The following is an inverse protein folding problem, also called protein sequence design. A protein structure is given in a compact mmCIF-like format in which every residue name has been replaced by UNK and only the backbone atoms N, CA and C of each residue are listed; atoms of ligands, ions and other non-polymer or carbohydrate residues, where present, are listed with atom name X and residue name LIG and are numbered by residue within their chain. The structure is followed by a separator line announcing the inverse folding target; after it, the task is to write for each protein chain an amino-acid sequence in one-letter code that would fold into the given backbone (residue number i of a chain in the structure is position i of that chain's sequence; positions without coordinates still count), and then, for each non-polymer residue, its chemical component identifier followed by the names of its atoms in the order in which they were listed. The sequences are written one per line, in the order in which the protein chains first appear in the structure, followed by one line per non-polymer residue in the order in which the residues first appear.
data_IF_620287196255
#
_entry.id   IF_620287196255
#
_cell.length_a   1.000
_cell.length_b   1.000
_cell.length_c   1.000
_cell.angle_alpha   90.00
_cell.angle_beta   90.00
_cell.angle_gamma   90.00
#
_symmetry.space_group_name_H-M   'P 1'
#
loop_
_entity.id
_entity.type
_entity.pdbx_description
1 polymer ?
#
# COMPACT_ATOMS: atom_id res chain seq x y z
N UNK A 1 -6.81 -3.91 2.09
CA UNK A 1 -7.76 -3.62 0.79
C UNK A 1 -8.75 -4.90 0.67
N UNK A 2 -10.09 -4.86 0.71
CA UNK A 2 -10.91 -5.89 0.24
C UNK A 2 -10.21 -6.53 -1.07
N UNK A 3 -10.31 -7.72 -1.11
CA UNK A 3 -10.29 -8.31 -2.10
C UNK A 3 -10.80 -7.60 -3.51
N UNK A 4 -12.04 -6.81 -3.49
CA UNK A 4 -12.80 -6.11 -4.73
C UNK A 4 -11.79 -4.81 -5.12
N UNK A 5 -10.88 -4.20 -4.36
CA UNK A 5 -10.48 -3.24 -4.95
C UNK A 5 -8.47 -4.01 -5.39
N UNK A 6 -8.44 -4.76 -5.17
CA UNK A 6 -7.20 -5.32 -6.22
C UNK A 6 -7.54 -5.82 -6.84
N UNK A 7 -9.00 -6.59 -7.49
CA UNK A 7 -9.63 -7.52 -8.59
C UNK A 7 -9.62 -5.90 -9.36
N UNK A 8 -10.10 -5.09 -8.81
CA UNK A 8 -10.67 -3.69 -9.64
C UNK A 8 -9.43 -3.40 -10.02
N UNK A 9 -8.33 -3.05 -9.41
CA UNK A 9 -7.10 -2.55 -10.16
C UNK A 9 -6.42 -3.53 -11.18
N UNK A 10 -6.58 -4.84 -11.10
CA UNK A 10 -6.33 -5.99 -12.18
C UNK A 10 -7.12 -5.72 -13.25
N UNK A 11 -8.36 -5.49 -13.10
CA UNK A 11 -9.79 -5.87 -14.29
C UNK A 11 -9.45 -4.07 -15.27
N UNK A 12 -8.54 -3.02 -14.22
CA UNK A 12 -8.36 -1.71 -15.09
C UNK A 12 -6.99 -1.99 -15.25
N UNK A 13 -6.44 -3.19 -15.47
CA UNK A 13 -4.90 -2.88 -15.94
C UNK A 13 -4.95 -3.00 -17.61
N UNK A 14 -6.00 -3.32 -17.84
CA UNK A 14 -5.87 -2.74 -19.63
C UNK A 14 -5.98 -1.50 -19.88
N UNK A 15 -7.02 -0.98 -19.18
CA UNK A 15 -7.15 0.38 -19.42
C UNK A 15 -5.93 1.15 -18.90
N UNK A 16 -5.41 1.45 -17.59
CA UNK A 16 -4.09 1.56 -17.63
C UNK A 16 -2.84 1.20 -18.69
N UNK A 17 -2.46 0.18 -19.30
CA UNK A 17 -1.92 0.15 -20.79
C UNK A 17 -2.40 0.93 -21.76
N UNK A 18 -3.56 1.25 -21.96
CA UNK A 18 -4.21 1.67 -23.01
C UNK A 18 -3.88 3.37 -23.07
N UNK A 19 -4.28 3.92 -21.56
CA UNK A 19 -3.74 5.07 -21.51
C UNK A 19 -2.36 5.35 -21.35
N UNK A 20 -1.09 5.06 -21.28
CA UNK A 20 0.05 5.24 -20.95
C UNK A 20 0.26 4.63 -22.63
N UNK A 21 0.27 3.59 -23.52
CA UNK A 21 0.52 3.67 -24.85
C UNK A 21 -0.09 4.67 -25.59
N UNK A 22 -1.26 5.56 -25.00
CA UNK A 22 -2.00 6.51 -25.62
C UNK A 22 -1.07 7.51 -25.15
N UNK A 23 -0.38 7.95 -23.95
CA UNK A 23 0.54 9.15 -23.60
C UNK A 23 1.96 9.14 -24.56
N UNK A 24 2.31 7.87 -24.78
CA UNK A 24 3.28 7.73 -25.42
C UNK A 24 3.49 7.81 -26.74
N UNK A 25 2.63 7.20 -27.38
CA UNK A 25 1.87 7.41 -28.96
C UNK A 25 1.93 6.04 -29.54
N UNK A 26 2.08 5.18 -28.83
CA UNK A 26 1.38 3.47 -29.28
C UNK A 26 0.53 3.29 -29.94
N UNK A 27 -0.45 4.04 -29.46
CA UNK A 27 -2.35 4.11 -30.20
C UNK A 27 -2.83 4.92 -30.39
N UNK A 28 -3.25 5.21 -31.44
CA UNK A 28 -4.24 6.29 -31.86
C UNK A 28 -5.91 5.81 -31.42
N UNK A 29 -6.13 6.22 -29.92
CA UNK A 29 -7.81 5.86 -29.42
C UNK A 29 -8.33 7.50 -30.47
N UNK A 30 -9.15 7.46 -30.77
CA UNK A 30 -10.23 9.08 -30.56
C UNK A 30 -10.18 9.76 -29.52
N UNK A 31 -9.40 11.22 -29.81
CA UNK A 31 -9.65 12.11 -28.42
C UNK A 31 -9.55 12.01 -27.74
N UNK A 32 -11.32 11.81 -27.16
CA UNK A 32 -12.49 11.67 -26.04
C UNK A 32 -12.03 10.25 -25.10
N UNK A 33 -12.39 9.38 -26.18
CA UNK A 33 -12.32 8.10 -25.40
C UNK A 33 -10.73 7.65 -24.92
N UNK A 34 -9.69 8.40 -25.17
CA UNK A 34 -8.07 8.41 -25.00
C UNK A 34 -8.39 9.57 -23.57
N UNK A 35 -8.96 10.91 -23.38
CA UNK A 35 -8.97 11.56 -22.21
C UNK A 35 -9.39 10.42 -21.55
N UNK A 36 -10.88 10.31 -21.72
CA UNK A 36 -11.91 9.26 -20.39
C UNK A 36 -11.37 8.22 -19.70
N UNK A 37 -10.37 7.59 -20.71
CA UNK A 37 -9.94 6.57 -20.21
C UNK A 37 -8.26 6.90 -19.51
N UNK A 38 -7.52 8.17 -19.91
CA UNK A 38 -6.80 8.87 -19.17
C UNK A 38 -7.17 8.83 -17.86
N UNK A 39 -8.27 9.88 -17.90
CA UNK A 39 -8.30 10.09 -16.11
C UNK A 39 -9.19 9.28 -15.64
N UNK A 40 -9.62 8.17 -15.81
CA UNK A 40 -10.51 7.56 -15.20
C UNK A 40 -9.04 6.11 -14.36
N UNK A 41 -8.16 6.36 -14.96
CA UNK A 41 -7.00 5.66 -15.10
C UNK A 41 -6.32 5.95 -13.71
N UNK A 42 -5.95 7.59 -14.30
CA UNK A 42 -4.89 8.04 -13.00
C UNK A 42 -5.41 8.31 -11.67
N UNK A 43 -6.94 8.63 -12.07
CA UNK A 43 -8.15 8.59 -10.90
C UNK A 43 -7.76 6.92 -9.91
N UNK A 44 -7.77 6.05 -10.61
CA UNK A 44 -7.66 4.51 -9.60
C UNK A 44 -6.77 4.66 -9.56
N UNK A 45 -5.85 4.39 -9.93
CA UNK A 45 -4.10 4.42 -9.43
C UNK A 45 -3.80 5.33 -7.90
N UNK A 46 -4.05 6.27 -8.25
CA UNK A 46 -3.66 7.95 -7.28
C UNK A 46 -4.98 7.09 -6.01
N UNK A 47 -5.99 6.67 -6.35
CA UNK A 47 -6.62 6.42 -4.88
C UNK A 47 -6.18 5.00 -4.58
N UNK A 48 -5.67 3.94 -5.43
CA UNK A 48 -5.19 2.91 -4.90
C UNK A 48 -3.94 3.04 -4.20
N UNK A 49 -2.89 4.13 -4.62
CA UNK A 49 -1.63 4.49 -3.89
C UNK A 49 -1.98 5.52 -2.45
N UNK A 50 -3.31 6.06 -2.43
CA UNK A 50 -3.45 6.74 -1.18
C UNK A 50 -3.79 5.95 -0.28
N UNK A 51 -5.17 5.15 -1.01
CA UNK A 51 -5.28 4.06 0.32
C UNK A 51 -4.14 3.18 0.97
N UNK A 52 -3.44 2.32 -0.18
CA UNK A 52 -2.21 1.98 0.27
C UNK A 52 -1.30 2.50 1.34
N UNK A 53 -1.08 3.91 0.56
CA UNK A 53 -0.22 4.67 1.78
C UNK A 53 -0.57 5.35 3.20
N UNK A 54 -2.51 5.47 3.25
CA UNK A 54 -2.47 5.73 4.93
C UNK A 54 -2.73 4.35 5.53
N UNK A 55 -3.73 3.38 4.64
CA UNK A 55 -3.06 1.87 5.28
C UNK A 55 -1.56 1.70 5.94
N UNK A 56 -1.00 1.96 4.95
CA UNK A 56 0.83 1.80 5.41
C UNK A 56 1.39 2.73 6.71
N UNK A 57 1.02 3.91 6.49
CA UNK A 57 1.08 4.98 7.63
C UNK A 57 0.69 4.38 9.03
N UNK A 58 -0.71 3.99 8.44
CA UNK A 58 -1.35 3.30 10.37
C UNK A 58 -0.56 2.43 11.14
N UNK A 59 0.17 1.21 9.88
CA UNK A 59 1.14 -0.01 10.36
C UNK A 59 2.49 0.85 11.24
N UNK A 60 2.98 1.91 10.34
CA UNK A 60 4.18 2.56 11.26
C UNK A 60 3.68 3.01 12.19
N UNK A 61 2.63 3.65 12.30
CA UNK A 61 2.30 4.12 13.88
C UNK A 61 1.85 3.27 14.55
N UNK A 62 1.32 2.43 14.52
CA UNK A 62 0.61 1.43 15.63
C UNK A 62 2.51 0.60 15.81
N UNK A 63 3.26 0.57 15.11
CA UNK A 63 4.92 0.38 15.56
C UNK A 63 5.20 0.68 16.05
N UNK A 64 5.49 2.60 15.90
CA UNK A 64 6.27 3.44 16.85
C UNK A 64 5.47 3.60 18.27
N UNK A 65 3.96 3.52 17.88
CA UNK A 65 3.86 3.21 19.74
C UNK A 65 3.75 2.32 20.30
N UNK A 66 3.93 0.80 19.59
CA UNK A 66 3.96 -0.12 20.18
C UNK A 66 5.86 -0.12 21.12
N UNK A 67 6.25 0.43 20.36
CA UNK A 67 7.65 0.48 20.88
C UNK A 67 7.90 1.63 21.92
N UNK A 68 7.45 2.69 21.95
CA UNK A 68 7.52 3.44 23.49
C UNK A 68 6.60 2.88 24.53
N UNK A 69 5.41 2.57 24.16
CA UNK A 69 4.83 1.25 25.14
C UNK A 69 6.14 0.39 25.73
N UNK A 70 6.63 -0.07 24.80
CA UNK A 70 7.53 -1.36 25.58
C UNK A 70 8.83 -0.77 26.29
N UNK A 71 8.75 0.49 26.19
CA UNK A 71 9.83 1.06 26.76
C UNK A 71 9.74 1.63 27.76
N UNK A 72 8.55 2.47 27.97
CA UNK A 72 7.33 2.61 29.02
C UNK A 72 7.83 1.42 29.80
N UNK A 73 7.06 0.46 29.59
CA UNK A 73 7.06 -0.59 30.11
C UNK A 73 8.27 -1.49 30.96
N UNK A 74 9.09 -1.23 30.38
CA UNK A 74 10.28 -1.95 31.04
C UNK A 74 11.03 -0.62 31.88
N UNK A 75 10.70 0.62 31.82
CA UNK A 75 11.01 1.16 32.49
C UNK A 75 10.30 1.31 34.17
N UNK A 76 8.94 1.22 34.05
CA UNK A 76 8.28 0.90 34.95
C UNK A 76 8.73 -0.14 35.71
N UNK A 77 9.08 -1.08 35.14
CA UNK A 77 9.37 -2.52 35.64
C UNK A 77 11.13 -2.60 36.23
N UNK A 78 11.46 -1.37 36.16
CA UNK A 78 12.47 -1.13 37.12
C UNK A 78 12.56 -0.10 38.23
N UNK A 79 10.81 0.22 38.29
CA UNK A 79 10.95 1.09 39.44
C UNK A 79 10.22 -0.04 40.76
N UNK A 80 11.17 0.02 41.83
CA UNK A 80 10.12 -0.82 42.58
C UNK A 80 8.74 -0.73 42.96
N UNK A 81 8.26 0.35 42.84
CA UNK A 81 7.08 0.73 43.41
C UNK A 81 5.72 0.71 41.89
N UNK A 82 6.15 0.38 40.77
CA UNK A 82 5.92 0.25 39.60
C UNK A 82 5.92 -1.05 38.91
N UNK A 83 6.98 -2.09 39.71
CA UNK A 83 7.33 -2.93 38.59
C UNK A 83 5.64 -4.13 38.25
N UNK A 84 4.77 -4.20 39.18
CA UNK A 84 3.65 -4.44 38.80
C UNK A 84 3.17 -4.20 37.94
N UNK A 85 2.31 -2.71 37.70
CA UNK A 85 2.01 -1.99 36.61
C UNK A 85 2.93 -2.14 35.34
N UNK A 86 4.12 -2.04 35.54
CA UNK A 86 5.32 -2.60 34.24
C UNK A 86 4.65 -3.69 33.24
N UNK A 87 4.37 -4.94 34.39
CA UNK A 87 4.38 -6.12 33.92
C UNK A 87 2.95 -6.49 33.20
N UNK A 88 2.41 -5.87 33.82
CA UNK A 88 0.47 -5.60 32.86
C UNK A 88 0.74 -5.40 32.08
N UNK A 89 1.20 -4.24 31.68
CA UNK A 89 1.30 -3.14 30.61
C UNK A 89 2.34 -3.25 29.27
N UNK A 90 3.23 -4.66 29.60
CA UNK A 90 4.08 -5.38 28.92
C UNK A 90 3.06 -6.47 28.36
N UNK A 91 2.15 -7.53 29.30
CA UNK A 91 1.23 -8.28 28.79
C UNK A 91 0.05 -7.86 27.89
N UNK A 92 -0.66 -6.26 28.30
CA UNK A 92 -1.35 -6.07 27.48
C UNK A 92 -1.09 -5.50 25.94
N UNK A 93 0.15 -5.20 25.84
CA UNK A 93 0.82 -5.11 24.50
C UNK A 93 1.00 -5.82 23.73
N UNK A 94 1.18 -7.19 24.50
CA UNK A 94 1.74 -8.09 24.06
C UNK A 94 0.48 -9.19 23.28
N UNK A 95 -0.48 -9.29 24.22
CA UNK A 95 -2.47 -9.40 23.97
C UNK A 95 -3.18 -8.91 22.70
N UNK A 96 -2.34 -7.62 22.26
CA UNK A 96 -3.19 -6.42 21.22
C UNK A 96 -2.37 -7.48 20.48
N UNK A 97 -3.11 -7.66 18.91
CA UNK A 97 -3.13 -8.35 18.28
C UNK A 97 -2.12 -6.99 17.23
N UNK A 98 -1.18 -6.78 16.05
CA UNK A 98 -0.59 -5.98 15.60
C UNK A 98 -1.87 -5.48 14.68
N UNK A 99 -1.55 -4.26 13.97
CA UNK A 99 -2.72 -3.43 13.14
C UNK A 99 -2.27 -3.47 12.09
N UNK A 100 -2.10 -4.34 11.17
CA UNK A 100 -1.50 -4.65 9.97
C UNK A 100 -2.92 -4.98 8.99
N UNK A 101 -2.79 -3.89 8.36
CA UNK A 101 -4.25 -3.82 7.34
C UNK A 101 -3.67 -5.10 6.01
N UNK A 102 -4.16 -6.06 5.89
CA UNK A 102 -3.76 -6.52 5.13
C UNK A 102 -5.39 -6.76 4.34
N UNK A 103 -4.82 -7.51 2.49
CA UNK A 103 -5.48 -7.68 1.73
C UNK A 103 -5.97 -9.33 1.77
N UNK A 104 -6.63 -9.78 2.51
CA UNK A 104 -6.91 -10.71 2.54
C UNK A 104 -6.18 -12.07 3.22
N UNK A 105 -4.65 -11.37 3.86
CA UNK A 105 -3.94 -12.23 4.91
C UNK A 105 -2.81 -12.57 3.55
N UNK A 106 -2.90 -12.21 2.08
CA UNK A 106 -1.69 -12.19 1.14
C UNK A 106 -0.87 -11.09 0.80
N UNK A 107 -1.45 -10.11 1.37
CA UNK A 107 -0.51 -9.17 1.31
C UNK A 107 -0.54 -7.53 2.32
N UNK A 108 0.21 -7.17 2.76
CA UNK A 108 0.91 -6.71 3.87
C UNK A 108 0.81 -5.25 3.29
N UNK A 109 -0.06 -3.88 3.54
CA UNK A 109 -0.32 -2.76 3.02
C UNK A 109 1.30 -1.72 3.58
N UNK A 110 2.95 -2.30 3.44
CA UNK A 110 3.73 -1.74 3.71
C UNK A 110 4.41 -0.68 2.50
N UNK A 111 4.70 0.63 2.69
CA UNK A 111 5.89 0.98 1.60
C UNK A 111 6.59 0.24 1.17
N UNK A 112 7.18 -1.23 1.36
CA UNK A 112 8.06 -1.90 0.62
C UNK A 112 6.93 -2.42 -0.51
N UNK A 113 5.44 -2.73 -0.10
CA UNK A 113 4.25 -3.00 -1.01
C UNK A 113 4.32 -2.12 -1.88
N UNK A 114 3.93 -0.80 -2.00
CA UNK A 114 3.81 0.31 -2.72
C UNK A 114 4.90 0.60 -3.82
N UNK A 115 6.44 0.63 -3.24
CA UNK A 115 7.51 0.16 -4.38
C UNK A 115 7.71 -0.88 -5.01
N UNK A 116 7.00 -2.31 -4.47
CA UNK A 116 7.05 -3.00 -5.61
C UNK A 116 5.63 -3.13 -6.63
N UNK A 117 4.81 -1.92 -6.32
CA UNK A 117 3.41 -1.89 -7.23
C UNK A 117 4.15 -1.03 -8.01
N UNK A 118 4.79 0.04 -7.97
CA UNK A 118 5.37 1.29 -8.60
C UNK A 118 6.02 0.43 -9.40
N UNK A 119 7.36 -0.49 -8.96
CA UNK A 119 7.85 -1.27 -9.76
C UNK A 119 7.16 -1.70 -10.92
N UNK A 120 6.72 -2.83 -10.30
CA UNK A 120 5.82 -3.55 -11.20
C UNK A 120 4.74 -2.75 -12.76
N UNK A 121 4.69 -1.97 -11.59
CA UNK A 121 3.85 -0.43 -12.90
C UNK A 121 4.86 -0.13 -14.30
N UNK A 122 6.25 -0.12 -13.33
CA UNK A 122 7.45 0.73 -14.61
C UNK A 122 8.02 -0.25 -15.09
N UNK A 123 8.33 -1.54 -14.79
CA UNK A 123 8.80 -2.42 -15.69
C UNK A 123 7.50 -3.28 -16.87
N UNK A 124 6.60 -3.44 -16.47
CA UNK A 124 5.29 -4.09 -17.27
C UNK A 124 5.40 -2.95 -18.70
N UNK A 125 5.24 -2.31 -18.40
CA UNK A 125 4.81 -0.88 -19.49
C UNK A 125 6.61 -0.30 -20.12
N UNK A 126 7.36 -0.51 -19.53
CA UNK A 126 9.15 -0.88 -19.92
C UNK A 126 8.82 -2.00 -21.13
N UNK A 127 8.56 -3.13 -20.66
CA UNK A 127 8.45 -4.26 -21.35
C UNK A 127 7.81 -3.73 -22.80
N UNK A 128 6.04 -3.16 -22.84
CA UNK A 128 5.41 -3.60 -23.45
C UNK A 128 6.22 -2.40 -24.39
N UNK A 129 6.93 -1.15 -24.09
CA UNK A 129 6.96 -0.37 -24.69
C UNK A 129 8.95 -0.70 -25.89
N UNK A 130 9.01 -1.75 -25.56
CA UNK A 130 10.79 -2.45 -25.78
C UNK A 130 9.95 -4.03 -27.15
N UNK A 131 8.91 -3.97 -26.94
CA UNK A 131 7.74 -5.09 -27.90
C UNK A 131 7.41 -4.37 -28.94
N UNK A 132 6.97 -3.08 -28.73
CA UNK A 132 6.26 -2.29 -29.94
C UNK A 132 7.52 -1.34 -30.72
N UNK A 133 8.74 -1.39 -30.67
CA UNK A 133 9.39 -1.13 -31.31
C UNK A 133 10.58 -1.94 -31.91
N UNK A 134 9.87 -2.92 -31.78
CA UNK A 134 10.07 -4.46 -32.90
C UNK A 134 9.55 -4.70 -34.31
#
# INVERSE_FOLDING_TARGET
MSLPVFLLTCSHFSDFFSVFSYGLGFHQCSDFCAVSKVASTTLTLSSCFCVAYFASGVYEEDQKLRKAIKEISFSLRCSEGTKRDGKLLLEFIRSKEKLIFTANGLFNFTKSFLLGLASVFLSYNLLLLHLDTK
#
